data_IF_389852114676
#
_entry.id   IF_389852114676
#
_cell.length_a   1.000
_cell.length_b   1.000
_cell.length_c   1.000
_cell.angle_alpha   90.00
_cell.angle_beta   90.00
_cell.angle_gamma   90.00
#
_symmetry.space_group_name_H-M   'P 1'
#
loop_
_entity.id
_entity.type
_entity.pdbx_description
1 polymer ?
#
# COMPACT_ATOMS: atom_id res chain seq x y z
N UNK A 1 -22.21 -1.95 -32.61
CA UNK A 1 -21.91 -2.44 -31.37
C UNK A 1 -21.13 -3.46 -31.19
N UNK A 2 -19.81 -3.57 -31.88
CA UNK A 2 -19.09 -4.91 -31.73
C UNK A 2 -17.51 -4.02 -32.21
N UNK A 3 -17.04 -3.07 -33.04
CA UNK A 3 -16.33 -2.35 -33.29
C UNK A 3 -15.27 -1.60 -32.62
N UNK A 4 -15.70 -1.13 -31.32
CA UNK A 4 -14.98 -0.24 -30.11
C UNK A 4 -14.07 -1.16 -29.95
N UNK A 5 -14.46 -2.28 -29.46
CA UNK A 5 -13.65 -3.31 -28.66
C UNK A 5 -12.02 -3.88 -29.67
N UNK A 6 -12.23 -3.66 -31.07
CA UNK A 6 -11.04 -4.06 -32.11
C UNK A 6 -10.03 -2.43 -32.26
N UNK A 7 -10.92 -1.10 -31.99
CA UNK A 7 -9.76 -0.41 -31.92
C UNK A 7 -8.91 -0.06 -30.27
N UNK A 8 -9.35 -0.77 -29.12
CA UNK A 8 -8.42 -0.70 -28.27
C UNK A 8 -7.69 -1.53 -27.88
N UNK A 9 -7.85 -2.87 -28.63
CA UNK A 9 -6.71 -3.86 -29.19
C UNK A 9 -5.41 -2.81 -30.18
N UNK A 10 -5.65 -2.62 -30.65
CA UNK A 10 -4.71 -1.87 -31.87
C UNK A 10 -4.01 -0.76 -31.42
N UNK A 11 -4.55 -0.10 -30.36
CA UNK A 11 -3.49 0.86 -29.89
C UNK A 11 -2.53 0.70 -28.42
N UNK A 12 -2.41 -0.97 -28.89
CA UNK A 12 -1.23 -1.24 -27.36
C UNK A 12 -1.68 -1.37 -26.26
N UNK A 13 -2.89 -1.24 -26.04
CA UNK A 13 -3.11 -1.41 -24.76
C UNK A 13 -2.97 -2.44 -23.80
N UNK A 14 -2.16 -2.50 -22.91
CA UNK A 14 -1.46 -4.21 -22.44
C UNK A 14 -2.75 -4.07 -21.52
N UNK A 15 -3.57 -4.78 -22.02
CA UNK A 15 -4.29 -5.95 -21.15
C UNK A 15 -3.65 -6.89 -20.34
N UNK A 16 -2.56 -7.25 -20.22
CA UNK A 16 -1.38 -8.01 -19.30
C UNK A 16 -1.64 -7.45 -18.54
N UNK A 17 -2.16 -7.59 -17.21
CA UNK A 17 -2.00 -7.51 -15.40
C UNK A 17 -0.96 -8.22 -15.12
N UNK A 18 0.05 -7.72 -15.25
CA UNK A 18 2.04 -8.18 -14.84
C UNK A 18 1.86 -7.70 -13.48
N UNK A 19 0.70 -7.70 -12.66
CA UNK A 19 0.46 -7.29 -11.38
C UNK A 19 0.92 -8.66 -10.75
N UNK A 20 1.90 -8.93 -10.16
CA UNK A 20 2.21 -9.97 -9.33
C UNK A 20 1.21 -11.03 -8.69
N UNK A 21 1.27 -12.05 -8.51
CA UNK A 21 0.10 -12.99 -9.18
C UNK A 21 -0.32 -13.37 -7.61
N UNK A 22 -0.97 -12.38 -7.35
CA UNK A 22 -1.46 -12.72 -5.68
C UNK A 22 -0.85 -13.50 -4.59
N UNK A 23 -0.88 -14.51 -5.54
CA UNK A 23 -0.91 -16.32 -4.66
C UNK A 23 1.02 -16.36 -4.22
N UNK A 24 2.08 -15.62 -4.70
CA UNK A 24 3.16 -16.02 -4.55
C UNK A 24 3.83 -14.74 -2.80
N UNK A 25 2.90 -13.68 -3.04
CA UNK A 25 2.91 -12.58 -1.70
C UNK A 25 2.05 -13.34 -0.66
N UNK A 26 0.56 -14.07 -0.77
CA UNK A 26 0.19 -14.70 0.17
C UNK A 26 1.43 -15.50 0.96
N UNK A 27 2.14 -16.35 0.76
CA UNK A 27 3.59 -16.73 1.30
C UNK A 27 3.95 -16.15 2.44
N UNK A 28 3.74 -14.95 2.65
CA UNK A 28 4.81 -14.16 3.73
C UNK A 28 3.48 -13.89 4.16
N UNK A 29 3.49 -15.16 5.83
CA UNK A 29 2.88 -14.45 6.98
C UNK A 29 3.51 -12.93 7.34
N UNK A 30 2.84 -12.43 6.77
CA UNK A 30 2.94 -10.76 7.33
C UNK A 30 1.76 -10.03 7.59
N UNK A 31 1.74 -9.12 8.74
CA UNK A 31 0.66 -8.66 9.20
C UNK A 31 0.13 -7.71 7.94
N UNK A 32 1.11 -7.58 6.50
CA UNK A 32 0.81 -6.35 5.93
C UNK A 32 0.15 -7.03 4.43
N UNK A 33 0.25 -8.12 4.68
CA UNK A 33 -0.31 -9.50 3.44
C UNK A 33 -2.00 -8.77 3.45
N UNK A 34 -2.34 -8.56 1.81
CA UNK A 34 -2.98 -8.11 1.80
C UNK A 34 -4.02 -6.99 2.24
N UNK A 35 -3.27 -6.19 2.83
CA UNK A 35 -3.65 -4.89 3.81
C UNK A 35 -3.40 -3.35 3.07
N UNK A 36 -4.15 -2.57 2.48
CA UNK A 36 -3.94 -1.48 2.24
C UNK A 36 -3.16 -0.80 3.49
N UNK A 37 -2.57 0.68 2.69
CA UNK A 37 -1.47 1.47 3.58
C UNK A 37 -1.16 2.15 3.07
N UNK A 38 -1.85 3.51 3.70
CA UNK A 38 -1.65 4.90 3.16
C UNK A 38 -0.29 5.65 3.72
N UNK A 39 0.28 6.15 2.82
CA UNK A 39 1.58 6.81 3.37
C UNK A 39 1.12 8.26 3.43
N UNK A 40 1.06 9.18 4.81
CA UNK A 40 0.91 10.56 4.62
C UNK A 40 1.98 11.50 5.88
N UNK A 41 2.25 13.09 5.16
CA UNK A 41 3.30 13.13 5.76
C UNK A 41 4.90 13.09 5.28
N UNK A 42 5.85 13.88 5.51
CA UNK A 42 7.12 13.37 5.21
C UNK A 42 8.12 12.21 6.17
N UNK A 43 8.47 11.16 5.92
CA UNK A 43 8.56 10.14 6.11
C UNK A 43 10.11 10.22 6.65
N UNK A 44 10.57 10.17 8.03
CA UNK A 44 11.63 10.79 8.60
C UNK A 44 12.96 9.65 8.44
N UNK A 45 12.17 8.54 9.05
CA UNK A 45 13.39 7.34 9.09
C UNK A 45 13.49 6.41 7.52
N UNK A 46 12.59 6.68 6.69
CA UNK A 46 12.51 6.00 5.74
C UNK A 46 11.96 7.00 4.39
N UNK A 47 12.43 6.42 3.17
CA UNK A 47 12.14 7.62 1.70
C UNK A 47 10.49 6.61 1.70
N UNK A 48 10.13 7.66 1.02
CA UNK A 48 8.16 6.72 0.27
C UNK A 48 8.69 5.99 -0.13
N UNK A 49 9.53 5.67 -0.77
CA UNK A 49 9.61 5.04 -1.95
C UNK A 49 10.65 3.22 -1.29
N UNK A 50 11.43 3.85 -0.20
CA UNK A 50 11.87 2.47 0.75
C UNK A 50 10.82 1.43 1.39
N UNK A 51 10.05 2.61 2.08
CA UNK A 51 8.71 2.17 2.84
C UNK A 51 7.66 1.33 1.55
N UNK A 52 7.48 1.78 0.40
CA UNK A 52 6.69 1.29 -0.20
C UNK A 52 7.02 -0.04 -0.88
N UNK A 53 8.23 -0.36 -1.03
CA UNK A 53 8.56 -1.63 -1.45
C UNK A 53 9.14 -2.29 -0.20
N UNK A 54 9.51 -1.97 1.06
CA UNK A 54 9.10 -3.16 1.70
C UNK A 54 7.71 -3.37 2.62
N UNK A 55 6.93 -2.61 2.34
CA UNK A 55 5.25 -3.46 2.85
C UNK A 55 4.41 -4.20 1.00
N UNK A 56 5.11 -3.66 -0.14
CA UNK A 56 4.84 -4.33 -1.39
C UNK A 56 5.55 -5.97 -0.62
N UNK A 57 7.23 -6.13 -0.47
CA UNK A 57 7.74 -6.89 -0.24
C UNK A 57 6.97 -7.88 0.73
N UNK A 58 6.88 -7.45 1.49
CA UNK A 58 5.31 -8.19 2.67
C UNK A 58 4.08 -8.42 2.01
N UNK A 59 3.95 -8.23 1.22
CA UNK A 59 2.10 -8.58 0.39
C UNK A 59 1.65 -7.21 1.15
N UNK A 60 1.72 -6.14 1.29
CA UNK A 60 0.76 -4.71 1.39
C UNK A 60 0.81 -3.90 0.61
N UNK A 61 -0.16 -3.68 -0.03
CA UNK A 61 -0.33 -2.34 -0.92
C UNK A 61 -0.19 -0.83 -0.50
N UNK A 62 0.57 0.08 -0.82
CA UNK A 62 1.07 1.19 -0.73
C UNK A 62 -0.16 1.90 -1.84
N UNK A 63 -0.69 2.88 -1.05
CA UNK A 63 -1.80 3.83 -1.98
C UNK A 63 -1.63 5.28 -1.43
N UNK A 64 -1.74 6.23 -2.17
CA UNK A 64 -1.62 7.65 -1.77
C UNK A 64 -3.00 8.21 -1.15
N UNK A 65 -3.89 7.58 -1.08
CA UNK A 65 -5.33 7.95 -1.08
C UNK A 65 -6.16 7.28 -0.25
N UNK A 66 -5.94 8.01 0.66
CA UNK A 66 -7.35 7.67 1.85
C UNK A 66 -8.60 6.86 1.43
N UNK A 67 -8.89 6.24 1.80
CA UNK A 67 -10.34 5.24 1.30
C UNK A 67 -11.43 4.41 2.06
N UNK A 68 -12.19 4.09 2.31
CA UNK A 68 -12.92 2.73 3.35
C UNK A 68 -12.31 1.72 2.87
N UNK A 69 -11.61 1.39 2.17
CA UNK A 69 -10.49 0.18 1.67
C UNK A 69 -9.24 0.25 2.46
N UNK A 70 -8.96 1.37 3.40
CA UNK A 70 -7.18 1.69 3.64
C UNK A 70 -7.71 0.69 5.42
N UNK A 71 -6.91 -0.26 5.08
CA UNK A 71 -6.74 -0.54 6.48
C UNK A 71 -5.74 0.25 7.80
N UNK A 72 -4.77 0.82 7.60
CA UNK A 72 -4.23 1.46 7.89
C UNK A 72 -3.32 2.80 7.28
N UNK A 73 -3.42 3.78 8.39
CA UNK A 73 -2.28 5.05 7.62
C UNK A 73 -1.50 5.18 8.60
N UNK A 74 -0.01 5.60 7.66
CA UNK A 74 1.00 5.90 8.13
C UNK A 74 1.17 7.18 7.99
N UNK A 75 1.29 8.25 9.13
CA UNK A 75 1.41 9.42 9.23
C UNK A 75 2.70 9.62 9.99
N UNK A 76 3.38 10.24 8.96
CA UNK A 76 5.20 10.94 9.57
C UNK A 76 4.72 12.49 9.82
N UNK A 77 6.01 13.45 9.68
CA UNK A 77 5.99 14.53 10.05
C UNK A 77 4.91 15.11 8.80
N UNK A 78 4.38 16.24 9.51
CA UNK A 78 3.26 16.86 8.96
C UNK A 78 2.10 16.38 8.31
N UNK A 79 1.53 15.09 8.71
CA UNK A 79 0.37 14.57 8.15
C UNK A 79 -1.38 14.99 7.43
N UNK A 80 -1.19 16.46 8.37
CA UNK A 80 -2.14 16.91 8.83
C UNK A 80 -3.38 16.77 7.77
N UNK A 81 -3.51 16.51 6.83
CA UNK A 81 -4.86 16.69 5.65
C UNK A 81 -5.36 15.34 5.40
N UNK A 82 -4.80 14.52 5.58
CA UNK A 82 -4.99 12.72 5.50
C UNK A 82 -5.18 12.40 6.78
N UNK A 83 -4.51 12.88 7.83
CA UNK A 83 -4.68 12.34 9.23
C UNK A 83 -6.15 12.26 9.40
N UNK A 84 -6.64 13.92 9.13
CA UNK A 84 -8.03 14.34 9.57
C UNK A 84 -9.09 13.26 8.58
N UNK A 85 -8.90 13.12 7.76
CA UNK A 85 -9.48 12.31 6.67
C UNK A 85 -9.91 10.59 7.11
N UNK A 86 -8.81 10.36 7.88
CA UNK A 86 -8.79 8.98 8.65
C UNK A 86 -9.19 8.69 9.23
N UNK A 87 -9.13 10.05 10.42
CA UNK A 87 -9.72 10.13 12.01
C UNK A 87 -11.50 10.09 11.75
N UNK A 88 -12.16 11.13 10.55
CA UNK A 88 -13.20 11.05 10.26
C UNK A 88 -13.43 9.76 9.90
N UNK A 89 -12.85 8.99 9.45
CA UNK A 89 -13.11 7.38 8.80
C UNK A 89 -13.38 6.49 9.78
N UNK A 90 -12.68 6.90 10.78
CA UNK A 90 -12.01 5.65 11.71
C UNK A 90 -11.42 4.61 11.34
N UNK A 91 -10.16 5.02 10.38
CA UNK A 91 -8.98 4.38 10.05
C UNK A 91 -7.96 4.26 11.54
N UNK A 92 -7.17 3.23 11.68
CA UNK A 92 -5.87 3.58 12.55
C UNK A 92 -5.13 3.83 11.79
N UNK A 93 -4.31 5.20 12.50
CA UNK A 93 -3.11 5.76 12.54
C UNK A 93 -1.74 5.23 13.06
N UNK A 94 -0.98 4.81 12.10
CA UNK A 94 0.39 3.99 12.49
C UNK A 94 1.32 5.09 12.57
N UNK A 95 2.37 5.52 13.47
CA UNK A 95 3.74 5.97 13.49
C UNK A 95 4.74 5.49 12.20
N UNK A 96 5.13 6.13 12.11
CA UNK A 96 6.37 5.66 11.51
C UNK A 96 7.41 4.34 12.03
N UNK A 97 7.53 4.85 13.65
CA UNK A 97 7.78 3.91 14.19
C UNK A 97 7.21 2.53 14.19
N UNK A 98 5.83 2.85 14.39
CA UNK A 98 5.17 1.31 14.69
C UNK A 98 4.55 0.72 13.25
N UNK A 99 5.21 1.59 12.26
CA UNK A 99 5.41 0.76 10.54
C UNK A 99 6.82 -0.18 10.83
N UNK A 100 8.22 0.17 11.17
CA UNK A 100 9.01 -0.34 11.22
C UNK A 100 9.37 -1.47 12.08
N UNK A 101 8.81 -1.09 13.40
CA UNK A 101 8.40 -2.14 14.63
C UNK A 101 7.56 -3.86 13.95
N UNK A 102 7.27 -3.32 12.67
CA UNK A 102 6.25 -4.48 12.26
C UNK A 102 6.88 -4.78 11.31
N UNK A 103 7.56 -4.46 10.52
CA UNK A 103 8.83 -4.60 9.24
C UNK A 103 9.51 -5.58 10.09
N UNK A 104 10.31 -4.84 11.25
CA UNK A 104 11.18 -6.03 11.94
C UNK A 104 10.90 -7.20 12.56
N UNK A 105 9.54 -7.54 13.06
CA UNK A 105 8.58 -8.46 13.75
C UNK A 105 8.63 -9.31 12.33
N UNK A 106 7.90 -8.91 11.13
CA UNK A 106 8.19 -9.93 9.67
C UNK A 106 9.00 -10.42 9.63
N UNK A 107 10.53 -10.13 9.56
CA UNK A 107 11.64 -10.25 8.90
C UNK A 107 12.05 -11.51 9.71
N UNK A 108 11.65 -11.57 11.47
CA UNK A 108 12.69 -12.15 12.38
C UNK A 108 11.32 -13.79 12.84
N UNK A 109 10.40 -14.03 11.91
CA UNK A 109 10.17 -15.13 12.03
C UNK A 109 10.57 -16.34 11.41
N UNK A 110 11.53 -17.24 12.68
CA UNK A 110 12.19 -17.95 12.06
C UNK A 110 10.95 -19.85 12.25
#
# INVERSE_FOLDING_TARGET
MKDLIEEFRANGVNLTYLGKKKAEVAAVDSIWNGKTVVLTGKLTHYNRTEATEMIEALGGKVTGSVSKKTDWIVAGEEAGSKLAKAQSLGIPVWTEEDMVKNLERSDSSE
#
